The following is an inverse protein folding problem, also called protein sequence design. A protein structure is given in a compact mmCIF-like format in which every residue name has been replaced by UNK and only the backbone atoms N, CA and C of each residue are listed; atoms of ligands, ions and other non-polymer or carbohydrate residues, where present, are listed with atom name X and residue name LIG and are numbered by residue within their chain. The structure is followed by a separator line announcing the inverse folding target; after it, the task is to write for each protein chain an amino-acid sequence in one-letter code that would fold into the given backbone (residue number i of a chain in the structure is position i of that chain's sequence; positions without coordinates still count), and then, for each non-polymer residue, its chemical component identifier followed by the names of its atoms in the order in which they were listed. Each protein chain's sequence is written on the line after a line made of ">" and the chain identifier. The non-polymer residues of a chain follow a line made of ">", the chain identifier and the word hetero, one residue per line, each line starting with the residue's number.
data_IF_879618621455
#
_entry.id   IF_879618621455
#
_cell.length_a   1.000
_cell.length_b   1.000
_cell.length_c   1.000
_cell.angle_alpha   90.00
_cell.angle_beta   90.00
_cell.angle_gamma   90.00
#
_symmetry.space_group_name_H-M   'P 1'
#
loop_
_entity.id
_entity.type
_entity.pdbx_description
1 polymer ?
#
# COMPACT_ATOMS: atom_id res chain seq x y z
N UNK A 1 -15.52 9.09 -7.59
CA UNK A 1 -14.93 10.05 -6.83
C UNK A 1 -14.36 9.59 -5.51
N UNK A 2 -13.11 10.08 -4.65
CA UNK A 2 -12.50 9.25 -3.54
C UNK A 2 -12.83 10.27 -2.93
N UNK A 3 -13.18 10.26 -1.64
CA UNK A 3 -13.07 11.45 -0.11
C UNK A 3 -12.05 10.83 0.72
N UNK A 4 -11.00 11.68 1.07
CA UNK A 4 -9.95 11.11 2.15
C UNK A 4 -10.76 11.86 3.15
N UNK A 5 -11.33 10.51 4.52
CA UNK A 5 -11.42 10.55 6.11
C UNK A 5 -10.42 11.29 6.46
N UNK A 6 -9.15 10.12 6.59
CA UNK A 6 -7.66 10.29 7.33
C UNK A 6 -6.07 9.90 6.85
N UNK A 7 -5.17 10.70 7.02
CA UNK A 7 -3.86 10.47 6.62
C UNK A 7 -3.25 9.69 7.48
N UNK A 8 -1.90 9.32 7.14
CA UNK A 8 -0.77 8.71 7.81
C UNK A 8 0.25 8.97 7.27
N UNK A 9 1.49 9.75 6.64
CA UNK A 9 1.76 10.37 5.99
C UNK A 9 1.30 10.35 4.15
N UNK A 10 1.93 9.43 3.31
CA UNK A 10 0.92 9.36 1.97
C UNK A 10 0.09 8.53 1.74
N UNK A 11 -0.48 7.69 3.14
CA UNK A 11 -1.22 6.67 3.36
C UNK A 11 -2.50 7.64 3.39
N UNK A 12 -3.78 6.68 2.98
CA UNK A 12 -5.31 7.29 3.19
C UNK A 12 -6.19 6.26 3.75
N UNK A 13 -6.69 6.75 4.63
CA UNK A 13 -8.11 6.17 4.73
C UNK A 13 -9.11 7.33 4.56
N UNK A 14 -10.37 6.13 3.47
CA UNK A 14 -11.20 7.30 2.98
C UNK A 14 -12.23 6.12 2.01
N UNK A 15 -13.21 6.66 1.58
CA UNK A 15 -14.36 6.80 0.69
C UNK A 15 -14.25 6.52 -0.33
N UNK A 16 -14.10 5.72 -1.11
CA UNK A 16 -13.86 5.39 -2.81
C UNK A 16 -15.49 5.31 -3.44
N UNK A 17 -16.18 5.92 -4.05
CA UNK A 17 -17.57 5.92 -4.38
C UNK A 17 -16.98 5.50 -6.18
N UNK A 18 -17.65 4.22 -6.47
CA UNK A 18 -17.99 3.51 -7.77
C UNK A 18 -18.74 2.55 -7.87
N UNK A 19 -19.36 3.31 -9.32
CA UNK A 19 -20.62 1.87 -9.65
C UNK A 19 -21.64 1.95 -8.80
N UNK A 20 -22.28 3.24 -8.11
CA UNK A 20 -22.93 3.23 -6.79
C UNK A 20 -22.77 2.89 -6.20
N UNK A 21 -21.53 2.04 -5.26
CA UNK A 21 -20.86 1.28 -4.07
C UNK A 21 -20.10 2.55 -3.56
N UNK A 22 -20.00 2.61 -2.27
CA UNK A 22 -19.25 2.97 -1.57
C UNK A 22 -17.97 1.98 -0.78
N UNK A 23 -16.69 2.23 -1.14
CA UNK A 23 -15.58 1.16 -0.88
C UNK A 23 -14.87 1.78 0.42
N UNK A 24 -14.40 1.26 1.42
CA UNK A 24 -13.82 1.67 2.24
C UNK A 24 -11.98 1.42 1.91
N UNK A 25 -11.22 2.35 2.12
CA UNK A 25 -9.79 2.04 1.69
C UNK A 25 -9.11 2.23 2.91
N UNK A 26 -7.62 2.07 3.05
CA UNK A 26 -7.32 0.52 1.82
C UNK A 26 -8.20 -0.74 2.16
N UNK A 27 -8.20 -1.03 0.46
CA UNK A 27 -9.12 -2.20 0.21
C UNK A 27 -7.97 -3.49 -0.02
N UNK A 28 -8.97 -4.79 -0.34
CA UNK A 28 -8.35 -5.70 -1.05
C UNK A 28 -9.45 -6.34 -2.04
N UNK A 29 -8.83 -6.60 -3.25
CA UNK A 29 -9.29 -7.33 -4.07
C UNK A 29 -9.04 -8.58 -4.31
N UNK A 30 -10.47 -9.68 -3.35
CA UNK A 30 -9.90 -10.99 -3.55
C UNK A 30 -10.28 -11.53 -4.90
N UNK A 31 -9.60 -12.40 -5.07
CA UNK A 31 -9.52 -13.33 -6.53
C UNK A 31 -10.69 -13.89 -6.62
N UNK A 32 -11.33 -13.81 -7.41
CA UNK A 32 -12.80 -15.35 -7.39
C UNK A 32 -12.76 -15.81 -8.44
N UNK A 33 -12.79 -16.80 -8.33
CA UNK A 33 -12.78 -18.10 -9.74
C UNK A 33 -14.13 -19.24 -9.48
N UNK A 34 -14.45 -19.46 -10.48
CA UNK A 34 -15.65 -21.02 -10.28
C UNK A 34 -15.19 -22.17 -9.77
N UNK A 35 -13.90 -22.10 -9.61
CA UNK A 35 -13.38 -23.25 -8.63
C UNK A 35 -12.98 -23.35 -7.04
N UNK A 36 -13.06 -21.50 -6.78
CA UNK A 36 -12.38 -20.94 -5.80
C UNK A 36 -12.83 -19.89 -5.49
N UNK A 37 -14.50 -19.95 -4.55
CA UNK A 37 -14.78 -17.93 -4.44
C UNK A 37 -13.86 -17.88 -3.56
N UNK A 38 -14.10 -16.19 -3.57
CA UNK A 38 -13.56 -15.82 -2.94
C UNK A 38 -14.16 -15.31 -1.30
N UNK A 39 -13.50 -15.20 -0.13
CA UNK A 39 -14.57 -15.20 1.02
C UNK A 39 -14.97 -14.41 1.10
N UNK A 40 -15.77 -14.84 2.03
CA UNK A 40 -17.55 -13.98 2.35
C UNK A 40 -17.40 -12.50 2.87
N UNK A 41 -16.08 -12.52 3.17
CA UNK A 41 -15.94 -10.79 4.24
C UNK A 41 -15.34 -10.05 3.33
N UNK A 42 -15.14 -10.37 1.54
CA UNK A 42 -14.33 -9.63 0.35
C UNK A 42 -15.65 -8.82 0.32
N UNK A 43 -14.89 -7.76 -0.01
CA UNK A 43 -15.47 -5.73 0.01
C UNK A 43 -15.57 -5.82 -0.94
N UNK A 44 -13.89 -6.10 -2.53
CA UNK A 44 -14.47 -6.10 -3.94
C UNK A 44 -13.64 -7.20 -4.19
N UNK A 45 -13.74 -7.99 -5.41
CA UNK A 45 -13.17 -9.23 -6.06
C UNK A 45 -12.70 -8.82 -7.26
N UNK A 46 -11.55 -9.55 -7.42
CA UNK A 46 -10.79 -9.42 -8.64
C UNK A 46 -10.86 -11.03 -9.68
N UNK A 47 -11.33 -10.50 -10.44
CA UNK A 47 -12.32 -11.56 -11.22
C UNK A 47 -11.37 -11.42 -12.99
N UNK A 48 -11.82 -12.95 -13.42
CA UNK A 48 -11.07 -13.02 -14.86
C UNK A 48 -12.34 -12.83 -15.61
N UNK A 49 -13.64 -12.88 -14.98
CA UNK A 49 -14.82 -13.00 -16.13
C UNK A 49 -16.29 -12.20 -15.07
N UNK A 50 -16.85 -11.35 -15.03
CA UNK A 50 -18.04 -11.04 -14.20
C UNK A 50 -19.04 -12.07 -14.28
N UNK A 51 -19.34 -12.23 -12.81
CA UNK A 51 -20.07 -13.20 -12.04
C UNK A 51 -21.46 -11.96 -11.70
N UNK A 52 -22.86 -13.09 -11.73
CA UNK A 52 -23.98 -12.48 -10.52
C UNK A 52 -23.61 -12.23 -9.12
N UNK A 53 -22.63 -11.88 -8.61
CA UNK A 53 -21.65 -11.80 -7.76
C UNK A 53 -21.92 -10.07 -7.19
N UNK A 54 -22.74 -10.16 -5.97
CA UNK A 54 -23.44 -8.38 -5.93
C UNK A 54 -22.46 -7.61 -5.02
N UNK A 55 -21.23 -8.39 -5.61
CA UNK A 55 -19.55 -7.49 -4.75
C UNK A 55 -19.24 -6.75 -5.82
N UNK A 56 -18.75 -5.62 -5.57
CA UNK A 56 -17.68 -4.46 -6.47
C UNK A 56 -16.42 -6.19 -7.27
N UNK A 57 -17.01 -5.53 -8.57
CA UNK A 57 -16.07 -6.59 -9.45
C UNK A 57 -14.91 -5.83 -10.44
N UNK A 58 -13.58 -5.47 -10.20
CA UNK A 58 -12.54 -5.44 -11.23
C UNK A 58 -12.34 -7.23 -12.03
N UNK A 59 -12.56 -6.39 -13.45
CA UNK A 59 -12.48 -7.72 -14.09
C UNK A 59 -10.59 -7.23 -15.11
N UNK A 60 -9.94 -7.96 -15.01
CA UNK A 60 -8.42 -7.99 -16.24
C UNK A 60 -9.43 -8.10 -17.39
N UNK A 61 -8.97 -7.84 -18.22
CA UNK A 61 -9.31 -7.90 -19.72
C UNK A 61 -7.80 -8.67 -20.62
N UNK A 62 -7.59 -9.49 -19.56
CA UNK A 62 -6.22 -10.59 -19.99
C UNK A 62 -4.79 -9.66 -20.80
N UNK A 63 -4.42 -10.02 -22.40
CA UNK A 63 -3.06 -9.30 -21.91
C UNK A 63 -3.17 -8.74 -23.56
N UNK A 64 -2.26 -7.67 -24.43
CA UNK A 64 -2.21 -7.44 -25.36
C UNK A 64 -1.99 -8.63 -26.64
N UNK A 65 -0.96 -9.78 -26.18
CA UNK A 65 -1.65 -11.00 -27.06
C UNK A 65 -2.64 -11.43 -27.22
N UNK A 66 -3.73 -11.64 -25.79
CA UNK A 66 -5.02 -11.95 -25.74
C UNK A 66 -6.13 -11.41 -25.17
N UNK A 67 -6.55 -10.33 -25.89
CA UNK A 67 -7.50 -9.50 -25.41
C UNK A 67 -8.62 -10.20 -25.12
N UNK A 68 -9.44 -9.57 -23.98
CA UNK A 68 -10.92 -10.04 -24.07
C UNK A 68 -11.11 -8.68 -23.57
N UNK A 69 -12.23 -8.47 -24.64
CA UNK A 69 -13.00 -7.00 -24.54
C UNK A 69 -14.53 -7.22 -23.56
N UNK A 70 -14.71 -6.09 -23.29
CA UNK A 70 -15.51 -5.67 -22.93
C UNK A 70 -16.05 -4.16 -22.15
N UNK A 71 -17.30 -4.10 -21.88
CA UNK A 71 -17.54 -2.63 -22.31
C UNK A 71 -18.21 -2.08 -20.96
N UNK A 72 -17.75 -3.04 -19.70
CA UNK A 72 -17.99 -2.29 -17.86
C UNK A 72 -16.83 -1.28 -17.75
N UNK A 73 -17.69 -0.13 -16.72
CA UNK A 73 -16.48 0.68 -16.53
C UNK A 73 -15.54 0.08 -15.41
N UNK A 74 -15.52 -1.12 -14.82
CA UNK A 74 -14.83 -1.58 -14.19
C UNK A 74 -14.25 -2.64 -14.24
N UNK A 75 -13.84 -2.60 -15.90
CA UNK A 75 -12.64 -3.82 -16.18
C UNK A 75 -11.40 -3.09 -17.04
N UNK A 76 -10.35 -4.02 -16.09
CA UNK A 76 -8.73 -3.10 -16.71
C UNK A 76 -9.48 -3.43 -17.92
N UNK A 77 -8.12 -2.53 -18.64
CA UNK A 77 -8.08 -2.28 -19.92
C UNK A 77 -6.54 -3.81 -20.20
N UNK A 78 -6.44 -4.44 -21.29
CA UNK A 78 -5.37 -5.68 -21.31
C UNK A 78 -4.17 -5.10 -21.19
N UNK A 79 -3.52 -6.19 -20.17
CA UNK A 79 -1.92 -5.31 -19.92
C UNK A 79 -1.08 -5.81 -20.96
N UNK A 80 -0.44 -4.94 -21.48
CA UNK A 80 0.99 -4.45 -22.22
C UNK A 80 1.94 -5.71 -22.10
N UNK A 81 1.97 -6.43 -20.99
CA UNK A 81 2.97 -7.45 -20.56
C UNK A 81 4.39 -6.69 -20.91
N UNK A 82 4.43 -5.69 -20.76
CA UNK A 82 5.98 -4.83 -20.75
C UNK A 82 7.02 -5.26 -19.44
N UNK A 83 7.92 -5.70 -19.36
CA UNK A 83 8.87 -5.47 -17.81
C UNK A 83 9.07 -4.18 -17.45
N UNK A 84 9.08 -4.17 -16.38
CA UNK A 84 9.60 -2.71 -15.74
C UNK A 84 10.89 -2.21 -16.53
N UNK A 85 11.82 -2.98 -16.79
CA UNK A 85 13.12 -2.06 -17.33
C UNK A 85 12.88 -2.18 -18.86
N UNK A 86 11.51 -2.18 -19.38
CA UNK A 86 11.24 -1.49 -20.46
C UNK A 86 9.79 -0.95 -20.42
N UNK A 87 9.76 0.08 -19.30
CA UNK A 87 7.93 1.07 -19.33
C UNK A 87 8.15 1.94 -20.15
N UNK A 88 9.51 2.38 -20.40
CA UNK A 88 9.17 3.86 -21.08
C UNK A 88 9.46 3.58 -22.84
N UNK A 89 9.69 2.37 -23.30
CA UNK A 89 9.29 1.45 -24.68
C UNK A 89 8.19 2.18 -25.05
N UNK A 90 8.42 3.20 -26.01
CA UNK A 90 7.14 3.53 -26.66
C UNK A 90 6.05 2.14 -27.72
N UNK A 91 5.43 1.80 -27.05
CA UNK A 91 4.61 0.77 -28.42
C UNK A 91 3.48 1.80 -28.57
N UNK A 92 3.15 1.44 -30.21
CA UNK A 92 2.15 2.00 -30.60
C UNK A 92 0.74 1.72 -30.66
N UNK A 93 0.30 2.08 -29.21
CA UNK A 93 -0.84 1.61 -28.98
C UNK A 93 -1.44 2.47 -29.06
N UNK A 94 -3.55 2.57 -29.05
CA UNK A 94 -4.68 3.58 -28.95
C UNK A 94 -4.60 3.52 -27.38
N UNK A 95 -4.62 5.02 -26.77
CA UNK A 95 -4.78 4.62 -25.66
C UNK A 95 -6.10 4.23 -24.90
N UNK A 96 -6.20 3.00 -24.48
CA UNK A 96 -7.33 2.14 -23.78
C UNK A 96 -7.99 3.26 -23.14
N UNK A 97 -9.22 4.34 -23.78
CA UNK A 97 -10.51 4.93 -23.00
C UNK A 97 -11.08 4.40 -21.96
N UNK A 98 -10.62 4.63 -20.69
CA UNK A 98 -11.36 3.63 -19.82
C UNK A 98 -11.47 4.34 -18.43
N UNK A 99 -12.42 4.05 -17.77
CA UNK A 99 -12.50 4.81 -15.92
C UNK A 99 -11.67 4.01 -15.64
N UNK A 100 -10.78 2.83 -15.26
CA UNK A 100 -9.57 2.34 -14.69
C UNK A 100 -8.53 1.95 -15.76
N UNK A 101 -7.17 2.72 -15.47
CA UNK A 101 -6.06 2.52 -16.20
C UNK A 101 -4.79 1.53 -15.56
N UNK A 102 -4.10 0.61 -16.60
CA UNK A 102 -3.01 0.55 -16.10
C UNK A 102 -1.58 1.14 -16.26
N UNK A 103 -0.66 1.36 -15.45
CA UNK A 103 0.22 2.08 -15.74
C UNK A 103 1.32 1.69 -15.55
N UNK A 104 2.32 1.25 -16.67
CA UNK A 104 3.81 0.87 -16.87
C UNK A 104 4.46 1.58 -16.44
N UNK A 105 4.58 2.75 -17.60
CA UNK A 105 5.73 3.63 -17.75
C UNK A 105 4.94 5.38 -17.67
N UNK A 106 5.93 6.21 -17.87
CA UNK A 106 5.54 8.03 -17.82
C UNK A 106 4.61 8.13 -19.29
N UNK A 107 4.46 7.37 -20.36
CA UNK A 107 3.45 7.46 -21.29
C UNK A 107 2.15 7.46 -21.20
N UNK A 108 1.83 6.23 -20.11
CA UNK A 108 0.66 5.89 -19.73
C UNK A 108 -0.04 6.91 -18.66
N UNK A 109 0.92 7.42 -17.63
CA UNK A 109 0.25 8.67 -16.64
C UNK A 109 -0.22 10.10 -17.60
N UNK A 110 -0.01 9.95 -18.76
CA UNK A 110 -0.36 10.86 -19.42
C UNK A 110 -1.98 10.57 -19.66
N UNK A 111 -2.23 9.29 -20.37
CA UNK A 111 -3.09 8.80 -20.80
C UNK A 111 -4.06 8.33 -19.45
N UNK A 112 -3.41 8.16 -18.34
CA UNK A 112 -4.57 7.61 -16.92
C UNK A 112 -5.06 9.31 -16.50
N UNK A 113 -4.65 10.31 -16.95
CA UNK A 113 -5.24 11.58 -16.33
C UNK A 113 -6.42 11.63 -15.53
N UNK A 114 -7.49 11.35 -17.49
CA UNK A 114 -9.06 10.89 -17.18
C UNK A 114 -9.46 9.96 -16.25
N UNK A 115 -8.30 9.01 -15.70
CA UNK A 115 -9.41 7.62 -15.19
C UNK A 115 -9.54 7.91 -13.94
N UNK A 116 -10.58 7.14 -13.36
CA UNK A 116 -10.85 7.07 -11.98
C UNK A 116 -10.24 6.86 -11.03
N UNK A 117 -9.69 5.47 -11.29
CA UNK A 117 -8.44 4.62 -10.62
C UNK A 117 -7.20 4.46 -11.68
N UNK A 118 -6.06 4.06 -11.02
CA UNK A 118 -4.83 3.61 -11.54
C UNK A 118 -4.18 2.32 -11.08
N UNK A 119 -3.88 1.47 -11.66
CA UNK A 119 -3.09 0.21 -11.49
C UNK A 119 -1.83 0.26 -12.02
N UNK A 120 -0.78 0.22 -10.76
CA UNK A 120 0.35 -0.24 -11.45
C UNK A 120 1.02 -1.55 -11.50
N UNK A 121 1.25 -1.70 -12.85
CA UNK A 121 1.78 -3.02 -13.63
C UNK A 121 3.13 -3.47 -12.55
N UNK A 122 3.37 -4.84 -12.88
CA UNK A 122 4.49 -5.15 -12.61
C UNK A 122 4.85 -5.79 -11.08
N UNK A 123 3.99 -4.99 -10.06
CA UNK A 123 3.54 -5.29 -8.75
C UNK A 123 5.18 -6.28 -7.83
N UNK A 124 4.80 -7.33 -8.74
CA UNK A 124 6.21 -8.21 -8.18
C UNK A 124 7.49 -7.79 -8.84
N UNK A 125 7.74 -7.38 -9.85
CA UNK A 125 9.28 -6.60 -9.71
C UNK A 125 9.53 -6.03 -8.73
N UNK A 126 8.81 -4.78 -8.34
CA UNK A 126 8.63 -3.68 -7.29
C UNK A 126 9.36 -4.55 -5.92
N UNK A 127 9.05 -5.59 -6.06
CA UNK A 127 9.56 -6.63 -4.65
C UNK A 127 10.82 -6.52 -4.64
N UNK A 128 11.75 -6.46 -5.68
CA UNK A 128 13.85 -6.48 -5.84
C UNK A 128 13.99 -5.01 -6.44
N UNK A 129 13.00 -3.85 -5.89
CA UNK A 129 13.36 -3.27 -6.27
C UNK A 129 12.47 -1.52 -5.93
N UNK A 130 12.72 -1.52 -4.65
CA UNK A 130 12.19 -0.31 -4.01
C UNK A 130 12.61 0.94 -4.20
N UNK A 131 13.22 1.35 -5.10
CA UNK A 131 14.14 2.73 -5.18
C UNK A 131 13.14 3.36 -6.32
N UNK A 132 12.71 2.03 -7.42
CA UNK A 132 11.67 2.01 -8.55
C UNK A 132 10.63 2.29 -8.15
N UNK A 133 9.88 1.42 -7.05
CA UNK A 133 8.55 1.57 -6.32
C UNK A 133 8.38 2.69 -6.14
N UNK A 134 9.32 3.20 -5.29
CA UNK A 134 9.20 4.81 -4.57
C UNK A 134 9.15 5.81 -6.10
N UNK A 135 9.81 5.75 -6.83
CA UNK A 135 9.99 6.74 -7.94
C UNK A 135 8.70 6.56 -8.66
N UNK A 136 7.93 5.72 -8.85
CA UNK A 136 7.07 5.09 -9.81
C UNK A 136 5.72 5.97 -9.09
N UNK A 137 5.47 5.51 -7.73
CA UNK A 137 4.45 6.36 -6.71
C UNK A 137 4.57 7.55 -6.55
N UNK A 138 6.03 8.58 -6.69
CA UNK A 138 5.95 9.47 -6.77
C UNK A 138 5.80 10.33 -8.55
N UNK A 139 6.20 9.80 -9.19
CA UNK A 139 5.59 10.18 -10.64
C UNK A 139 4.25 9.80 -10.66
N UNK A 140 3.25 8.92 -10.61
CA UNK A 140 2.36 9.15 -10.23
C UNK A 140 1.55 9.86 -9.70
N UNK A 141 1.80 10.37 -8.28
CA UNK A 141 1.59 11.62 -7.75
C UNK A 141 1.79 12.77 -8.29
N UNK A 142 2.52 13.33 -8.79
CA UNK A 142 3.10 14.72 -9.57
C UNK A 142 2.14 14.26 -10.59
N UNK A 143 1.86 13.42 -11.29
CA UNK A 143 1.48 13.54 -12.93
C UNK A 143 -0.37 13.39 -12.59
N UNK A 144 -0.75 12.80 -11.46
CA UNK A 144 -2.27 12.51 -11.56
C UNK A 144 -3.07 13.40 -10.33
N UNK A 145 -1.91 13.73 -9.40
CA UNK A 145 -2.37 14.65 -8.52
C UNK A 145 -3.12 13.39 -7.17
N UNK A 146 -2.96 14.26 -5.78
CA UNK A 146 -3.52 13.33 -4.82
C UNK A 146 -4.54 12.83 -4.28
N UNK A 147 -5.21 13.16 -5.09
CA UNK A 147 -6.73 12.51 -4.87
C UNK A 147 -7.13 11.45 -5.87
N UNK A 148 -5.91 10.64 -6.82
CA UNK A 148 -6.22 9.44 -7.74
C UNK A 148 -6.11 8.47 -6.72
N UNK A 149 -7.56 7.26 -6.41
CA UNK A 149 -7.07 6.16 -6.13
C UNK A 149 -6.20 5.35 -7.13
N UNK A 150 -4.89 4.62 -6.18
CA UNK A 150 -4.09 4.09 -7.15
C UNK A 150 -3.92 2.66 -6.35
N UNK A 151 -3.56 1.52 -6.96
CA UNK A 151 -3.72 0.01 -7.43
C UNK A 151 -2.35 -0.58 -7.20
N UNK A 152 -1.83 -1.42 -6.79
CA UNK A 152 -1.07 -2.61 -7.05
C UNK A 152 -1.29 -3.90 -7.19
N UNK A 153 -0.90 -4.50 -8.06
CA UNK A 153 -1.25 -5.64 -8.32
C UNK A 153 0.10 -6.98 -7.26
N UNK A 154 -0.45 -8.28 -7.05
CA UNK A 154 0.77 -9.28 -6.87
C UNK A 154 2.07 -8.92 -5.96
N UNK A 155 1.49 -7.76 -5.45
CA UNK A 155 2.68 -7.10 -4.25
C UNK A 155 2.57 -7.38 -3.10
N UNK A 156 1.43 -7.53 -2.74
CA UNK A 156 0.79 -7.16 -1.14
C UNK A 156 0.33 -8.44 -0.58
N UNK A 157 1.04 -8.28 0.93
CA UNK A 157 1.26 -9.48 1.90
C UNK A 157 0.91 -8.93 3.43
N UNK A 158 0.67 -9.92 4.44
CA UNK A 158 0.37 -9.19 5.58
C UNK A 158 1.66 -8.61 5.95
N UNK A 159 2.78 -9.26 5.63
CA UNK A 159 4.00 -8.55 6.43
C UNK A 159 4.40 -7.20 5.67
N UNK A 160 3.85 -6.27 4.48
CA UNK A 160 4.40 -5.39 3.70
C UNK A 160 3.27 -4.38 3.14
N UNK A 161 1.78 -4.75 3.77
CA UNK A 161 0.87 -3.87 3.27
C UNK A 161 0.43 -2.42 3.96
N UNK A 162 1.01 -2.38 5.34
CA UNK A 162 0.90 -1.21 5.73
C UNK A 162 2.43 -0.25 5.34
N UNK A 163 3.53 -0.65 4.99
CA UNK A 163 4.37 0.08 4.19
C UNK A 163 3.63 0.12 2.56
N UNK A 164 2.90 -0.49 1.93
CA UNK A 164 2.67 -0.25 0.63
C UNK A 164 1.48 0.81 0.72
N UNK A 165 0.54 1.00 1.96
CA UNK A 165 -0.26 1.82 2.24
C UNK A 165 0.37 3.29 2.58
N UNK A 166 1.17 3.22 3.37
CA UNK A 166 2.02 4.60 3.89
C UNK A 166 2.62 5.29 2.48
N UNK A 167 2.88 4.40 1.39
CA UNK A 167 4.19 5.10 0.26
C UNK A 167 2.44 5.71 -0.59
N UNK A 168 1.59 5.51 0.00
CA UNK A 168 -0.34 5.94 -0.63
C UNK A 168 -0.90 5.12 -1.59
N UNK A 169 -0.41 3.48 -1.50
CA UNK A 169 -1.48 2.52 -2.24
C UNK A 169 -2.62 2.43 -1.30
N UNK A 170 -4.13 2.62 -2.29
CA UNK A 170 -5.62 2.54 -1.57
C UNK A 170 -5.94 1.21 -1.83
N UNK A 171 -5.84 0.48 -3.08
CA UNK A 171 -5.77 -1.17 -3.32
C UNK A 171 -4.98 -1.95 -3.72
N UNK A 172 -4.80 -2.98 -3.31
CA UNK A 172 -4.48 -3.99 -3.47
C UNK A 172 -5.48 -5.26 -3.61
N UNK A 173 -4.55 -6.49 -4.36
CA UNK A 173 -5.07 -7.88 -4.60
C UNK A 173 -4.72 -8.84 -3.48
N UNK A 174 -5.20 -10.31 -3.73
CA UNK A 174 -5.08 -11.45 -2.97
C UNK A 174 -4.08 -12.24 -4.41
N UNK A 175 -4.26 -11.93 -5.78
CA UNK A 175 -3.08 -12.68 -6.03
C UNK A 175 -1.66 -13.51 -5.82
N UNK A 176 -0.91 -12.28 -4.95
CA UNK A 176 0.24 -12.94 -3.98
C UNK A 176 -0.05 -14.17 -3.15
N UNK A 177 -1.07 -13.30 -2.63
CA UNK A 177 -1.83 -14.57 -1.60
C UNK A 177 -1.74 -16.09 -2.36
N UNK A 178 -2.79 -15.90 -3.83
CA UNK A 178 -3.05 -17.69 -4.41
C UNK A 178 -1.82 -18.26 -4.50
N UNK A 179 -1.14 -17.02 -5.22
CA UNK A 179 0.78 -18.00 -5.41
C UNK A 179 1.21 -18.38 -4.75
N UNK A 180 1.64 -17.47 -3.68
CA UNK A 180 2.49 -18.04 -2.20
C UNK A 180 1.65 -18.95 -1.68
N UNK A 181 0.46 -19.72 -1.74
CA UNK A 181 -0.66 -20.58 -1.19
C UNK A 181 -0.18 -21.87 -2.11
N UNK A 182 0.12 -21.59 -3.37
CA UNK A 182 0.26 -22.82 -4.56
C UNK A 182 1.69 -23.38 -4.05
N UNK A 183 2.90 -22.20 -3.97
CA UNK A 183 4.05 -22.76 -3.69
C UNK A 183 4.23 -23.21 -1.98
N UNK A 184 3.32 -23.23 -1.38
CA UNK A 184 3.15 -23.81 -0.01
C UNK A 184 3.45 -23.21 1.00
N UNK A 185 3.44 -21.70 1.28
CA UNK A 185 4.20 -20.87 2.35
C UNK A 185 2.62 -20.39 2.71
N UNK A 186 3.40 -20.26 4.43
CA UNK A 186 2.54 -19.69 5.41
C UNK A 186 2.47 -18.46 5.52
N UNK A 187 1.48 -17.48 5.30
CA UNK A 187 1.68 -16.42 5.73
C UNK A 187 1.06 -15.86 7.27
N UNK A 188 2.44 -14.72 8.04
CA UNK A 188 2.04 -14.04 8.83
C UNK A 188 2.09 -12.81 8.77
N UNK A 189 2.00 -11.92 9.84
CA UNK A 189 2.11 -10.63 9.68
C UNK A 189 3.71 -10.13 9.87
N UNK A 190 4.45 -11.00 10.12
CA UNK A 190 6.25 -11.42 10.56
C UNK A 190 6.52 -11.68 9.09
N UNK A 191 5.82 -12.24 7.94
CA UNK A 191 6.76 -12.68 6.81
C UNK A 191 5.67 -14.47 6.32
N UNK A 192 6.68 -14.50 6.08
CA UNK A 192 6.02 -16.22 5.67
C UNK A 192 6.81 -17.19 5.76
N UNK A 193 6.63 -18.64 5.79
CA UNK A 193 7.49 -19.66 6.08
C UNK A 193 6.88 -20.82 5.40
N UNK A 194 7.94 -21.86 5.18
CA UNK A 194 7.03 -22.76 4.24
C UNK A 194 5.77 -23.95 5.63
N UNK A 195 5.31 -24.31 4.95
CA UNK A 195 3.61 -24.89 5.66
C UNK A 195 4.35 -26.48 6.39
N UNK A 196 4.60 -26.72 5.91
CA UNK A 196 5.75 -27.62 6.66
C UNK A 196 6.56 -27.17 7.68
N UNK A 197 7.00 -26.23 8.12
CA UNK A 197 7.43 -25.66 9.03
C UNK A 197 6.62 -24.71 10.30
N UNK A 198 5.15 -24.37 9.47
CA UNK A 198 4.06 -23.15 10.15
C UNK A 198 3.55 -24.25 11.71
N UNK A 199 3.51 -23.95 12.58
CA UNK A 199 2.56 -24.41 13.49
C UNK A 199 1.31 -23.84 13.64
N UNK A 200 0.75 -24.18 12.41
CA UNK A 200 -1.05 -24.28 12.33
C UNK A 200 -1.52 -24.26 13.21
N UNK A 201 -1.32 -24.79 14.87
CA UNK A 201 -2.35 -24.63 15.94
C UNK A 201 -2.42 -23.36 16.73
N UNK A 202 -1.02 -23.07 16.73
CA UNK A 202 -0.88 -21.30 17.10
C UNK A 202 -1.50 -20.41 16.28
N UNK A 203 -2.29 -20.41 15.04
CA UNK A 203 -2.91 -19.73 14.64
C UNK A 203 -4.26 -19.56 15.07
N UNK A 204 -4.98 -18.65 15.41
CA UNK A 204 -6.37 -18.66 16.35
C UNK A 204 -7.06 -17.89 15.23
N UNK A 205 -6.97 -18.03 13.51
CA UNK A 205 -7.87 -17.34 12.55
C UNK A 205 -8.85 -18.77 12.48
N UNK A 206 -9.71 -18.06 11.79
CA UNK A 206 -11.03 -19.36 11.57
C UNK A 206 -11.18 -20.55 10.94
N UNK A 207 -10.22 -19.65 9.81
CA UNK A 207 -9.84 -21.42 8.47
C UNK A 207 -9.04 -22.40 9.51
N UNK A 208 -7.69 -21.15 10.19
CA UNK A 208 -6.50 -22.61 10.72
C UNK A 208 -7.34 -23.53 11.79
N UNK A 209 -8.53 -22.98 12.64
CA UNK A 209 -8.99 -23.40 13.71
C UNK A 209 -10.03 -24.63 13.29
N UNK A 210 -10.62 -24.57 11.76
CA UNK A 210 -11.58 -25.53 11.07
C UNK A 210 -10.79 -26.60 10.20
N UNK A 211 -9.47 -26.40 10.04
CA UNK A 211 -8.24 -27.36 9.10
C UNK A 211 -8.66 -26.85 7.98
N UNK A 212 -9.43 -25.64 8.06
CA UNK A 212 -9.20 -24.96 6.23
C UNK A 212 -8.45 -24.99 5.27
N UNK A 213 -8.04 -24.81 4.29
CA UNK A 213 -7.23 -24.72 3.07
C UNK A 213 -5.74 -23.43 3.49
N UNK A 214 -4.64 -23.59 2.92
CA UNK A 214 -3.72 -22.91 3.22
C UNK A 214 -3.96 -21.75 2.27
N UNK A 215 -4.73 -21.22 1.43
CA UNK A 215 -5.55 -19.97 0.82
C UNK A 215 -6.26 -19.35 1.56
N UNK A 216 -7.06 -19.90 2.31
CA UNK A 216 -7.72 -19.11 3.12
C UNK A 216 -7.43 -18.93 4.10
N UNK A 217 -6.51 -19.76 4.95
CA UNK A 217 -5.49 -18.83 5.62
C UNK A 217 -4.33 -17.38 5.20
N UNK A 218 -4.23 -17.42 4.05
CA UNK A 218 -3.51 -16.57 3.78
C UNK A 218 -3.86 -14.99 3.17
N UNK A 219 -5.23 -15.47 2.85
CA UNK A 219 -6.59 -14.41 2.72
C UNK A 219 -7.19 -13.98 3.78
N UNK A 220 -7.35 -14.53 4.80
CA UNK A 220 -7.33 -13.84 6.17
C UNK A 220 -6.45 -13.21 6.48
N UNK A 221 -4.99 -13.83 6.35
CA UNK A 221 -4.04 -12.64 7.28
C UNK A 221 -3.97 -11.65 6.84
N UNK A 222 -4.17 -11.37 5.05
CA UNK A 222 -3.82 -10.16 4.45
C UNK A 222 -4.98 -9.07 4.90
N UNK A 223 -6.29 -9.48 4.10
CA UNK A 223 -7.70 -9.28 5.43
C UNK A 223 -7.54 -8.67 6.69
N UNK A 224 -7.22 -9.69 7.57
CA UNK A 224 -6.92 -8.75 8.81
C UNK A 224 -5.70 -7.69 8.84
N UNK A 225 -4.39 -7.92 8.03
CA UNK A 225 -3.12 -6.78 8.27
C UNK A 225 -4.21 -5.36 7.79
N UNK A 226 -5.02 -5.16 6.59
CA UNK A 226 -5.84 -4.69 6.02
C UNK A 226 -6.63 -3.52 6.85
N UNK A 227 -7.27 -4.45 7.99
CA UNK A 227 -8.37 -3.99 8.92
C UNK A 227 -7.40 -3.33 9.82
N UNK A 228 -6.02 -3.59 10.52
CA UNK A 228 -4.72 -3.03 11.21
C UNK A 228 -4.85 -2.08 10.82
N UNK A 229 -4.10 -1.89 9.35
CA UNK A 229 -3.82 -0.80 8.79
C UNK A 229 -4.84 0.54 8.72
N UNK A 230 -6.28 0.27 8.68
CA UNK A 230 -7.57 0.99 8.59
C UNK A 230 -7.70 1.74 10.13
N UNK A 231 -7.26 0.50 10.84
CA UNK A 231 -7.48 1.10 12.61
C UNK A 231 -6.38 1.87 13.05
N UNK A 232 -5.38 1.72 12.18
CA UNK A 232 -4.12 2.90 12.70
C UNK A 232 -4.38 3.86 11.60
N UNK A 233 -4.81 4.35 10.35
CA UNK A 233 -5.33 5.29 9.58
C UNK A 233 -6.07 5.97 10.51
N UNK A 234 -7.05 5.48 11.30
CA UNK A 234 -8.69 6.44 11.74
C UNK A 234 -8.07 7.14 12.92
N UNK A 235 -6.45 6.44 13.70
CA UNK A 235 -6.23 7.14 14.89
C UNK A 235 -4.81 8.05 14.64
N UNK A 236 -4.47 8.11 13.76
CA UNK A 236 -3.27 8.89 12.99
C UNK A 236 -2.14 8.46 13.28
N UNK A 237 -2.40 6.75 12.74
CA UNK A 237 -0.75 5.89 14.08
C UNK A 237 0.09 4.94 13.05
N UNK A 238 -0.43 5.34 11.61
CA UNK A 238 0.16 4.53 10.71
C UNK A 238 1.33 4.18 10.37
N UNK A 239 2.48 5.69 10.49
CA UNK A 239 3.62 5.43 10.74
C UNK A 239 3.95 4.26 11.67
N UNK A 240 3.55 4.41 13.25
CA UNK A 240 3.62 3.60 14.41
C UNK A 240 3.63 2.06 14.25
N UNK A 241 2.73 2.00 12.82
CA UNK A 241 2.44 0.36 12.59
C UNK A 241 4.01 -0.02 11.36
N UNK A 242 3.90 0.87 10.15
CA UNK A 242 4.83 0.74 9.52
C UNK A 242 6.34 0.77 10.54
N UNK A 243 6.64 1.29 11.09
CA UNK A 243 7.57 1.09 12.12
C UNK A 243 8.44 0.07 13.05
N UNK A 244 6.79 -0.74 13.38
CA UNK A 244 7.09 -2.42 13.95
C UNK A 244 6.94 -3.35 12.77
N UNK A 245 7.05 -3.21 11.28
CA UNK A 245 7.22 -3.69 10.68
C UNK A 245 8.03 -3.78 9.49
N UNK A 246 9.27 -2.63 9.64
CA UNK A 246 10.27 -2.65 9.27
C UNK A 246 11.28 -4.09 9.07
N UNK A 247 11.32 -4.37 10.22
CA UNK A 247 12.62 -5.56 10.82
C UNK A 247 11.68 -6.56 9.80
N UNK A 248 10.42 -6.96 9.36
CA UNK A 248 10.26 -7.94 8.88
C UNK A 248 10.55 -8.37 7.38
N UNK A 249 11.27 -7.19 6.10
CA UNK A 249 12.05 -7.49 5.32
C UNK A 249 12.75 -6.85 4.73
N UNK A 250 14.10 -6.59 4.37
CA UNK A 250 14.93 -5.60 3.83
C UNK A 250 14.06 -4.71 3.35
N UNK A 251 13.07 -4.89 2.22
CA UNK A 251 11.78 -4.34 1.32
C UNK A 251 11.37 -3.20 2.60
N UNK A 252 10.73 -3.61 2.92
CA UNK A 252 10.46 -2.81 4.00
C UNK A 252 10.78 -1.58 4.27
N UNK A 253 12.33 -1.99 5.03
CA UNK A 253 13.25 -0.68 5.68
C UNK A 253 13.84 0.03 4.27
N UNK A 254 14.13 -0.29 3.15
CA UNK A 254 14.33 0.20 1.80
C UNK A 254 13.34 1.43 1.34
N UNK A 255 11.53 0.55 1.13
CA UNK A 255 11.12 1.78 0.76
C UNK A 255 10.60 3.01 1.52
N UNK A 256 10.97 2.42 3.24
CA UNK A 256 10.98 3.79 3.96
C UNK A 256 11.85 4.89 4.32
N UNK A 257 13.05 4.16 3.91
CA UNK A 257 13.98 5.01 3.72
C UNK A 257 14.31 6.30 2.70
N UNK A 258 13.79 5.41 1.62
CA UNK A 258 13.93 5.87 0.25
C UNK A 258 12.96 7.22 0.49
N UNK A 259 11.19 6.91 0.89
CA UNK A 259 10.37 7.66 1.00
C UNK A 259 10.95 9.09 1.80
N UNK A 260 11.83 8.54 3.10
CA UNK A 260 11.81 9.47 4.40
C UNK A 260 13.58 10.26 4.13
N UNK A 261 14.23 9.46 3.58
CA UNK A 261 15.72 10.47 2.99
C UNK A 261 15.98 10.91 1.58
N UNK A 262 15.49 10.61 1.03
CA UNK A 262 15.26 11.18 -0.82
C UNK A 262 14.10 11.87 -1.05
N UNK A 263 12.84 11.22 -0.88
CA UNK A 263 12.03 11.83 -1.29
C UNK A 263 10.88 12.41 -0.32
N UNK A 264 11.94 13.27 0.83
CA UNK A 264 11.63 13.97 2.24
C UNK A 264 10.14 15.19 1.74
N UNK A 265 10.97 16.34 0.55
CA UNK A 265 10.19 17.45 0.41
C UNK A 265 8.90 16.58 -0.52
N UNK A 266 8.27 15.14 -0.83
CA UNK A 266 7.30 14.80 -1.26
C UNK A 266 6.45 14.20 0.01
N UNK A 267 6.72 13.90 0.47
CA UNK A 267 6.19 13.31 1.78
C UNK A 267 5.82 14.12 2.69
N UNK A 268 6.48 15.10 3.22
CA UNK A 268 6.80 16.24 4.47
C UNK A 268 5.22 16.94 4.28
N UNK A 269 4.66 17.37 2.80
CA UNK A 269 3.43 18.02 2.92
C UNK A 269 2.29 17.36 3.10
N UNK A 270 2.42 16.22 3.23
CA UNK A 270 0.96 14.97 3.75
C UNK A 270 1.29 14.47 4.72
N UNK A 271 1.81 15.19 5.64
CA UNK A 271 2.42 14.68 7.33
C UNK A 271 1.70 15.79 8.12
N UNK A 272 0.88 15.38 8.92
CA UNK A 272 0.45 16.10 9.53
C UNK A 272 0.80 16.95 10.84
N UNK A 273 0.89 17.91 11.20
CA UNK A 273 1.32 19.31 11.64
C UNK A 273 1.50 18.79 13.05
N UNK A 274 0.31 18.68 13.58
CA UNK A 274 -0.33 18.71 14.80
C UNK A 274 -0.73 17.10 15.27
N UNK A 275 -0.60 16.70 16.55
CA UNK A 275 -0.95 15.32 16.76
C UNK A 275 -1.14 14.96 17.88
N UNK A 276 -1.07 13.75 18.35
CA UNK A 276 -1.06 13.29 19.91
C UNK A 276 0.51 12.65 20.14
N UNK A 277 0.80 12.07 20.84
CA UNK A 277 1.92 11.38 21.28
C UNK A 277 2.85 10.82 20.03
N UNK A 278 3.84 11.19 19.56
CA UNK A 278 4.35 10.04 18.93
C UNK A 278 5.16 8.96 19.28
N UNK A 279 4.95 7.91 19.53
CA UNK A 279 6.13 6.64 19.40
C UNK A 279 7.17 6.73 18.61
N UNK A 280 8.49 6.28 19.12
CA UNK A 280 9.23 5.86 18.21
C UNK A 280 9.68 4.47 18.48
N UNK A 281 9.44 3.58 17.55
CA UNK A 281 9.98 2.32 17.66
C UNK A 281 11.12 2.08 16.91
N UNK A 282 12.10 2.82 16.10
CA UNK A 282 12.66 2.21 15.07
C UNK A 282 14.08 3.55 14.91
N UNK A 283 15.35 3.24 14.82
CA UNK A 283 16.26 4.49 14.16
C UNK A 283 15.33 5.53 13.18
N UNK A 284 14.94 4.85 12.16
CA UNK A 284 14.14 5.38 11.03
C UNK A 284 12.71 6.62 11.76
N UNK A 285 12.28 6.39 13.18
CA UNK A 285 11.82 7.65 13.46
C UNK A 285 12.60 8.70 13.83
N UNK A 286 13.99 8.81 13.71
CA UNK A 286 14.96 10.18 13.68
C UNK A 286 14.73 10.49 12.34
N UNK A 287 14.30 10.20 11.27
CA UNK A 287 13.83 10.33 9.68
C UNK A 287 13.11 11.24 9.55
N UNK A 288 11.87 10.78 10.22
CA UNK A 288 10.44 10.91 10.15
C UNK A 288 10.14 12.85 10.08
N UNK A 289 8.92 12.65 8.95
CA UNK A 289 8.82 13.98 8.29
C UNK A 289 8.67 14.83 9.39
N UNK A 290 7.57 14.64 10.22
CA UNK A 290 7.52 15.52 11.79
C UNK A 290 8.84 16.03 12.98
N UNK A 291 9.70 15.15 12.85
CA UNK A 291 10.96 15.06 13.58
C UNK A 291 12.22 15.74 12.42
N UNK A 292 12.60 15.89 11.52
CA UNK A 292 12.98 16.48 10.75
C UNK A 292 11.86 17.77 10.51
N UNK A 293 11.31 18.31 10.35
CA UNK A 293 10.53 19.69 10.42
C UNK A 293 10.55 20.04 11.63
N UNK A 294 10.48 19.92 12.51
CA UNK A 294 10.82 20.29 14.19
C UNK A 294 12.21 20.76 14.43
N UNK A 295 12.85 19.76 13.97
CA UNK A 295 14.47 19.99 13.97
C UNK A 295 14.62 21.83 12.65
N UNK A 296 14.27 21.41 12.03
CA UNK A 296 14.63 22.74 10.98
C UNK A 296 13.97 23.85 11.32
N UNK A 297 12.47 23.69 11.90
CA UNK A 297 11.61 25.00 12.66
C UNK A 297 12.28 25.53 13.83
N UNK A 298 13.25 24.81 14.88
CA UNK A 298 14.02 25.54 15.91
C UNK A 298 14.97 25.87 14.76
N UNK A 299 15.75 25.20 14.02
CA UNK A 299 17.17 26.25 13.52
C UNK A 299 16.69 27.49 13.10
N UNK A 300 15.68 27.61 12.17
CA UNK A 300 15.34 28.77 11.38
C UNK A 300 14.21 29.16 11.69
N UNK A 301 13.62 29.22 12.50
CA UNK A 301 12.06 30.16 13.15
C UNK A 301 12.69 30.51 14.94
N UNK A 302 13.05 29.48 15.73
CA UNK A 302 13.48 29.50 16.96
C UNK A 302 14.40 30.80 17.17
N UNK A 303 13.89 32.18 17.94
CA UNK A 303 14.63 32.74 18.34
C UNK A 303 14.35 33.12 20.10
N UNK A 304 15.38 33.61 21.01
CA UNK A 304 15.33 32.92 22.19
C UNK A 304 14.34 34.40 22.75
N UNK A 305 13.54 34.12 23.66
CA UNK A 305 13.09 35.40 24.18
C UNK A 305 13.94 36.13 24.35
N UNK A 306 13.40 37.77 24.43
CA UNK A 306 14.12 38.90 24.70
C UNK A 306 15.00 38.37 26.34
N UNK A 307 14.20 38.04 27.11
CA UNK A 307 14.75 38.03 28.62
C UNK A 307 15.53 37.06 29.10
N UNK A 308 15.73 35.80 27.86
CA UNK A 308 16.26 34.90 28.31
C UNK A 308 18.06 35.37 28.28
N UNK A 309 18.95 34.99 28.88
CA UNK A 309 20.43 35.35 29.29
C UNK A 309 21.39 34.24 28.51
N UNK A 310 20.79 33.09 29.23
CA UNK A 310 22.00 31.82 29.47
C UNK A 310 20.87 30.98 29.16
N UNK A 311 21.44 30.08 27.85
CA UNK A 311 21.09 28.64 27.19
C UNK A 311 21.87 28.02 28.02
N UNK A 312 20.99 26.88 28.82
CA UNK A 312 21.05 25.72 29.34
C UNK A 312 20.97 24.47 28.72
N UNK A 313 22.21 24.15 27.79
CA UNK A 313 21.65 22.77 27.39
C UNK A 313 22.26 21.81 28.31
N UNK A 314 21.66 21.01 28.67
CA UNK A 314 21.53 19.72 29.65
C UNK A 314 21.63 18.21 28.77
N UNK A 315 22.80 17.84 28.46
CA UNK A 315 22.70 16.41 27.69
C UNK A 315 22.07 15.41 28.55
N UNK A 316 21.13 14.95 27.88
CA UNK A 316 20.12 13.86 28.23
C UNK A 316 21.00 13.18 29.21
N UNK A 317 20.96 13.04 30.67
CA UNK A 317 21.63 12.76 31.30
C UNK A 317 21.67 11.05 31.04
N UNK A 318 22.72 10.64 31.18
CA UNK A 318 22.63 9.15 30.76
C UNK A 318 22.84 8.28 32.00
N UNK A 319 22.77 8.95 33.06
CA UNK A 319 21.87 8.01 34.22
C UNK A 319 20.44 8.50 34.66
N UNK A 320 19.58 7.94 34.37
CA UNK A 320 18.29 7.71 34.55
C UNK A 320 18.49 6.69 35.92
N UNK A 321 17.58 6.74 37.10
CA UNK A 321 17.62 6.24 38.40
C UNK A 321 16.42 5.34 38.40
N UNK A 322 15.96 4.71 37.33
CA UNK A 322 15.00 3.89 37.60
C UNK A 322 15.38 2.62 36.61
N UNK A 323 16.03 1.95 37.08
CA UNK A 323 15.63 0.18 37.94
C UNK A 323 14.02 -0.15 36.90
#
# INVERSE_FOLDING_TARGET
>A
MFEIEARGGLGRRGTWTRSGRTLPTPIVLFLHRSGRPAPTYAEGLFVSERSEDPRFQVRVSGSFFAPRMGNHADDLPPVKGMPLSMADLEVPEGGVEGELSIVVGEADLLMATGADAVFLANGPEFERSPREFVAAMQRLRESLGPAKVTAVTGLASPSNVSILVYAGIDVVDSSRMMLDSARGLFHTSDGAVPVSEADRAACGCPTCTTGGDLQAHNDHALHREVLLVRNHLAHGRLRELVERRLANAPWNTAVVRHLDLREYDWVEPYTAVAGGAMLAYSHESLHRPEIVRFRRRIRERYRKPPSARVLLLLPCSARKPYS
#
